data_IF_874597289586
#
_entry.id   IF_874597289586
#
_cell.length_a   1.000
_cell.length_b   1.000
_cell.length_c   1.000
_cell.angle_alpha   90.00
_cell.angle_beta   90.00
_cell.angle_gamma   90.00
#
_symmetry.space_group_name_H-M   'P 1'
#
loop_
_entity.id
_entity.type
_entity.pdbx_description
1 polymer ?
#
# COMPACT_ATOMS: atom_id res chain seq x y z
N UNK A 1 -7.14 -30.76 -14.67
CA UNK A 1 -7.49 -29.17 -14.81
C UNK A 1 -7.32 -28.92 -16.19
N UNK A 2 -8.26 -27.98 -16.53
CA UNK A 2 -8.12 -27.31 -17.67
C UNK A 2 -7.48 -26.18 -17.37
N UNK A 3 -6.12 -25.61 -18.28
CA UNK A 3 -5.35 -24.74 -18.28
C UNK A 3 -6.06 -23.49 -18.21
N UNK A 4 -6.99 -23.20 -18.79
CA UNK A 4 -8.06 -22.41 -18.53
C UNK A 4 -8.17 -21.38 -17.37
N UNK A 5 -8.08 -22.20 -16.42
CA UNK A 5 -8.74 -21.70 -14.98
C UNK A 5 -7.43 -20.98 -13.90
N UNK A 6 -6.43 -21.77 -14.62
CA UNK A 6 -5.20 -20.63 -13.90
C UNK A 6 -5.27 -19.57 -14.15
N UNK A 7 -5.26 -18.70 -14.98
CA UNK A 7 -5.02 -17.35 -15.27
C UNK A 7 -6.58 -16.72 -14.18
N UNK A 8 -7.35 -17.44 -14.37
CA UNK A 8 -8.88 -16.88 -13.34
C UNK A 8 -8.30 -17.01 -11.76
N UNK A 9 -8.12 -18.10 -11.32
CA UNK A 9 -8.04 -18.34 -10.31
C UNK A 9 -6.52 -17.20 -9.57
N UNK A 10 -5.60 -17.26 -10.64
CA UNK A 10 -4.97 -16.09 -9.87
C UNK A 10 -5.10 -14.86 -9.72
N UNK A 11 -5.96 -14.36 -10.56
CA UNK A 11 -6.39 -12.61 -10.49
C UNK A 11 -7.67 -12.68 -9.09
N UNK A 12 -8.34 -13.74 -9.35
CA UNK A 12 -8.82 -13.79 -7.98
C UNK A 12 -8.37 -13.88 -7.26
N UNK A 13 -7.37 -14.48 -6.75
CA UNK A 13 -6.65 -14.62 -5.55
C UNK A 13 -6.04 -13.52 -5.04
N UNK A 14 -5.02 -12.78 -6.46
CA UNK A 14 -5.23 -11.49 -6.01
C UNK A 14 -5.91 -10.30 -5.44
N UNK A 15 -7.27 -10.73 -6.18
CA UNK A 15 -8.64 -9.50 -5.84
C UNK A 15 -9.09 -9.63 -4.58
N UNK A 16 -8.80 -10.96 -3.71
CA UNK A 16 -8.88 -11.17 -2.39
C UNK A 16 -8.33 -10.95 -1.98
N UNK A 17 -7.12 -10.65 -1.97
CA UNK A 17 -5.96 -10.28 -0.89
C UNK A 17 -5.98 -8.56 -0.75
N UNK A 18 -5.90 -8.53 -2.31
CA UNK A 18 -5.97 -6.78 -2.10
C UNK A 18 -7.33 -6.20 -1.30
N UNK A 19 -8.63 -6.96 -1.67
CA UNK A 19 -9.81 -6.54 -0.98
C UNK A 19 -9.39 -6.91 0.55
N UNK A 20 -9.06 -7.87 0.87
CA UNK A 20 -8.94 -8.26 2.38
C UNK A 20 -8.58 -7.13 2.85
N UNK A 21 -6.79 -6.58 2.50
CA UNK A 21 -5.88 -5.71 2.68
C UNK A 21 -6.85 -3.90 3.05
N UNK A 22 -8.09 -3.97 2.06
CA UNK A 22 -8.51 -2.86 2.41
C UNK A 22 -9.66 -2.66 3.29
N UNK A 23 -10.23 -4.34 3.42
CA UNK A 23 -11.00 -4.11 4.38
C UNK A 23 -10.45 -4.20 5.84
N UNK A 24 -9.21 -4.62 5.97
CA UNK A 24 -8.22 -4.45 7.63
C UNK A 24 -8.32 -3.57 7.67
N UNK A 25 -8.26 -2.49 6.63
CA UNK A 25 -7.35 -0.88 6.62
C UNK A 25 -8.42 -0.01 6.87
N UNK A 26 -9.63 -0.42 6.59
CA UNK A 26 -10.71 0.91 6.25
C UNK A 26 -11.48 0.20 8.43
N UNK A 27 -11.68 -0.78 8.27
CA UNK A 27 -11.94 -1.47 9.76
C UNK A 27 -10.87 -0.98 10.99
N UNK A 28 -10.11 -0.97 10.85
CA UNK A 28 -9.29 -0.26 11.82
C UNK A 28 -9.36 1.29 11.84
N UNK A 29 -9.18 1.77 10.87
CA UNK A 29 -9.79 3.53 10.52
C UNK A 29 -11.01 3.95 11.28
N UNK A 30 -11.81 2.79 11.37
CA UNK A 30 -13.34 3.01 11.76
C UNK A 30 -12.87 2.86 13.45
N UNK A 31 -12.49 1.89 13.97
CA UNK A 31 -12.32 1.34 14.99
C UNK A 31 -11.47 2.88 16.18
N UNK A 32 -10.94 3.39 15.09
CA UNK A 32 -10.46 4.07 15.98
C UNK A 32 -11.43 5.91 16.07
N UNK A 33 -11.41 6.03 14.84
CA UNK A 33 -13.07 6.78 15.16
C UNK A 33 -14.23 6.62 15.88
N UNK A 34 -14.47 5.67 16.55
CA UNK A 34 -15.82 5.03 16.74
C UNK A 34 -15.34 5.61 18.27
N UNK A 35 -13.81 4.99 18.89
CA UNK A 35 -13.18 5.57 20.10
C UNK A 35 -13.18 6.22 20.42
N UNK A 36 -12.82 7.44 19.73
CA UNK A 36 -12.47 8.79 19.85
C UNK A 36 -14.10 9.68 20.17
N UNK A 37 -14.86 9.58 19.09
CA UNK A 37 -16.38 9.33 19.42
C UNK A 37 -16.89 9.40 20.79
N UNK A 38 -16.57 7.88 20.73
CA UNK A 38 -17.11 7.48 22.49
C UNK A 38 -16.22 8.27 23.80
N UNK A 39 -14.95 8.58 23.40
CA UNK A 39 -14.40 9.53 24.28
C UNK A 39 -14.59 11.34 24.90
N UNK A 40 -15.76 11.42 23.22
CA UNK A 40 -15.99 12.64 23.09
C UNK A 40 -17.43 12.95 23.82
N UNK A 41 -17.90 11.83 23.49
CA UNK A 41 -19.42 11.95 24.69
C UNK A 41 -19.11 11.26 25.62
N UNK A 42 -18.22 10.83 26.03
CA UNK A 42 -18.56 10.84 27.88
C UNK A 42 -17.66 12.34 28.44
N UNK A 43 -17.27 13.26 27.94
CA UNK A 43 -17.19 14.71 28.24
C UNK A 43 -15.42 14.42 28.36
N UNK A 44 -14.90 13.45 28.16
CA UNK A 44 -13.28 13.44 28.39
C UNK A 44 -12.74 14.62 27.80
N UNK A 45 -12.38 15.77 28.08
CA UNK A 45 -11.51 17.17 27.00
C UNK A 45 -10.04 15.94 26.50
N UNK A 46 -10.03 15.60 24.71
CA UNK A 46 -9.48 15.21 24.65
C UNK A 46 -7.99 16.22 24.49
N UNK A 47 -6.81 15.97 25.45
CA UNK A 47 -5.96 16.19 25.66
C UNK A 47 -5.21 16.99 24.62
N UNK A 48 -4.64 18.27 24.29
CA UNK A 48 -4.45 18.58 22.81
C UNK A 48 -3.10 17.48 22.30
N UNK A 49 -2.59 17.08 23.22
CA UNK A 49 -1.81 16.23 22.96
C UNK A 49 -1.90 14.86 22.20
N UNK A 50 -3.24 14.36 22.84
CA UNK A 50 -4.16 13.48 21.99
C UNK A 50 -4.37 13.73 20.46
N UNK A 51 -5.24 14.82 20.10
CA UNK A 51 -5.19 15.36 19.44
C UNK A 51 -4.36 15.50 18.15
N UNK A 52 -3.23 16.21 18.15
CA UNK A 52 -1.95 16.19 17.60
C UNK A 52 -1.19 14.51 17.21
N UNK A 53 -1.46 13.92 18.04
CA UNK A 53 -1.34 12.31 17.67
C UNK A 53 -2.12 11.85 16.61
N UNK A 54 -3.38 11.99 16.58
CA UNK A 54 -4.29 11.85 16.00
C UNK A 54 -3.97 12.62 14.31
N UNK A 55 -3.88 13.80 14.59
CA UNK A 55 -3.07 14.56 13.27
C UNK A 55 -1.65 13.57 12.53
N UNK A 56 -0.90 13.77 13.19
CA UNK A 56 0.14 13.36 13.15
C UNK A 56 -0.17 11.78 12.42
N UNK A 57 -0.78 11.00 12.78
CA UNK A 57 -1.24 9.31 11.97
C UNK A 57 -1.36 9.95 10.49
N UNK A 58 -1.66 10.72 10.05
CA UNK A 58 -2.55 11.05 8.46
C UNK A 58 -1.63 11.31 8.00
N UNK A 59 -0.44 11.49 8.32
CA UNK A 59 0.89 12.32 7.36
C UNK A 59 1.89 11.78 7.89
N UNK A 60 2.30 10.70 8.69
CA UNK A 60 3.25 10.44 8.66
C UNK A 60 4.56 9.99 7.78
N UNK A 61 5.43 11.30 7.60
CA UNK A 61 6.65 11.05 6.56
C UNK A 61 7.43 9.65 6.31
N UNK A 62 7.72 8.74 7.53
CA UNK A 62 8.03 7.71 7.92
C UNK A 62 7.09 6.81 6.76
N UNK A 63 5.37 6.55 6.89
CA UNK A 63 5.25 5.94 6.68
C UNK A 63 5.21 6.25 4.79
N UNK A 64 5.55 7.13 4.01
CA UNK A 64 5.45 7.53 2.66
C UNK A 64 7.04 6.98 2.58
N UNK A 65 8.46 7.13 2.95
CA UNK A 65 9.60 6.85 2.85
C UNK A 65 9.08 4.90 2.50
N UNK A 66 8.47 4.19 3.80
CA UNK A 66 8.35 3.04 3.84
C UNK A 66 7.49 2.23 2.60
N UNK A 67 6.27 2.74 2.21
CA UNK A 67 5.76 2.63 1.09
C UNK A 67 6.48 3.04 -0.47
N UNK A 68 7.02 3.84 -0.24
CA UNK A 68 8.20 4.37 -1.42
C UNK A 68 9.17 2.80 -1.63
N UNK A 69 9.84 2.54 -0.61
CA UNK A 69 10.79 1.34 -0.42
C UNK A 69 9.77 0.37 -1.15
N UNK A 70 9.03 -0.13 -0.62
CA UNK A 70 8.46 -1.16 -0.60
C UNK A 70 8.02 -1.25 -2.50
N UNK A 71 7.02 -0.19 -2.66
CA UNK A 71 6.49 0.02 -3.81
C UNK A 71 7.84 -0.51 -5.21
N UNK A 72 8.82 0.50 -5.05
CA UNK A 72 10.16 0.44 -5.79
C UNK A 72 11.04 -1.00 -5.68
N UNK A 73 10.76 -1.35 -4.80
CA UNK A 73 11.35 -2.98 -4.48
C UNK A 73 10.34 -4.09 -5.56
N UNK A 74 9.09 -4.08 -5.18
CA UNK A 74 8.14 -4.91 -5.62
C UNK A 74 8.62 -5.01 -7.66
N UNK A 75 8.56 -2.98 -8.10
CA UNK A 75 8.95 -3.41 -9.13
C UNK A 75 10.25 -3.71 -9.62
N UNK A 76 11.33 -3.71 -8.80
CA UNK A 76 12.66 -4.30 -9.27
C UNK A 76 12.82 -5.68 -9.40
N UNK A 77 11.78 -6.39 -8.01
CA UNK A 77 11.39 -7.97 -8.29
C UNK A 77 10.91 -8.25 -9.57
N UNK A 78 9.94 -7.67 -9.82
CA UNK A 78 8.99 -8.13 -11.32
C UNK A 78 9.97 -8.23 -12.37
N UNK A 79 10.63 -7.04 -12.87
CA UNK A 79 11.76 -6.87 -13.62
C UNK A 79 13.03 -8.14 -13.60
N UNK A 80 13.33 -8.22 -12.02
CA UNK A 80 14.41 -9.33 -12.07
C UNK A 80 13.67 -11.13 -12.61
N UNK A 81 12.20 -10.94 -11.79
CA UNK A 81 11.86 -12.30 -12.28
C UNK A 81 11.50 -12.57 -13.66
N UNK A 82 11.23 -10.85 -14.33
CA UNK A 82 10.88 -11.33 -15.56
C UNK A 82 12.47 -11.64 -16.51
N UNK A 83 13.54 -11.32 -16.30
CA UNK A 83 14.56 -11.57 -16.97
C UNK A 83 14.80 -12.91 -16.64
N UNK A 84 14.24 -13.61 -15.17
CA UNK A 84 14.90 -15.03 -15.10
C UNK A 84 14.16 -15.82 -15.38
N UNK A 85 12.76 -15.51 -16.02
CA UNK A 85 11.74 -16.36 -17.05
C UNK A 85 12.40 -16.46 -18.18
N UNK A 86 13.01 -15.81 -18.78
CA UNK A 86 13.77 -16.46 -19.76
C UNK A 86 12.99 -16.06 -20.84
N UNK A 87 11.48 -15.89 -21.21
CA UNK A 87 10.83 -15.60 -22.27
C UNK A 87 10.66 -14.28 -22.99
N UNK A 88 11.07 -13.77 -24.03
CA UNK A 88 10.98 -12.32 -24.66
C UNK A 88 9.51 -11.77 -24.53
N UNK A 89 8.57 -12.57 -24.41
CA UNK A 89 6.98 -11.46 -24.65
C UNK A 89 6.61 -11.70 -23.18
N UNK A 90 6.84 -12.86 -22.01
CA UNK A 90 6.82 -12.44 -20.84
C UNK A 90 7.63 -11.61 -20.39
N UNK A 91 8.72 -11.22 -20.46
CA UNK A 91 10.08 -10.34 -20.08
C UNK A 91 9.25 -8.89 -20.24
N UNK A 92 9.05 -8.57 -21.54
CA UNK A 92 8.46 -7.08 -22.22
C UNK A 92 6.87 -7.31 -21.43
N UNK A 93 5.98 -7.87 -21.19
CA UNK A 93 4.99 -7.55 -20.50
C UNK A 93 5.19 -7.57 -18.58
N UNK A 94 5.81 -7.96 -18.20
CA UNK A 94 5.88 -7.94 -16.75
C UNK A 94 6.79 -6.74 -17.26
N UNK A 95 7.71 -6.54 -17.49
CA UNK A 95 8.95 -5.10 -17.44
C UNK A 95 7.92 -4.07 -17.54
N UNK A 96 6.46 -3.86 -18.45
CA UNK A 96 5.94 -3.12 -18.61
C UNK A 96 5.07 -3.01 -17.44
N UNK A 97 4.63 -3.87 -16.63
CA UNK A 97 3.65 -3.91 -15.47
C UNK A 97 4.74 -3.68 -14.26
N UNK A 98 5.85 -4.18 -14.26
CA UNK A 98 7.02 -3.38 -13.33
C UNK A 98 7.17 -1.84 -13.38
N UNK A 99 6.69 -1.48 -14.43
CA UNK A 99 6.87 0.38 -14.33
C UNK A 99 6.08 1.12 -13.39
N UNK A 100 4.70 0.29 -12.75
CA UNK A 100 4.11 0.84 -12.43
C UNK A 100 4.07 1.08 -10.78
N UNK A 101 4.41 0.03 -9.77
CA UNK A 101 4.82 -0.30 -8.89
C UNK A 101 6.24 0.71 -8.42
N UNK A 102 7.38 0.41 -9.40
CA UNK A 102 8.54 1.40 -9.72
C UNK A 102 8.03 3.05 -9.34
N UNK A 103 7.13 3.18 -10.48
CA UNK A 103 7.21 4.98 -9.92
C UNK A 103 6.09 5.16 -9.11
N UNK A 104 5.25 4.35 -8.75
CA UNK A 104 4.78 4.68 -7.41
C UNK A 104 6.03 4.85 -6.21
N UNK A 105 6.59 3.80 -6.13
CA UNK A 105 7.61 4.01 -5.66
C UNK A 105 8.28 5.18 -5.28
N UNK A 106 9.28 5.64 -6.80
CA UNK A 106 9.60 6.69 -6.79
C UNK A 106 8.93 7.77 -6.63
N UNK A 107 7.76 8.05 -6.65
CA UNK A 107 7.24 9.34 -6.08
C UNK A 107 6.79 9.35 -4.74
N UNK A 108 6.59 8.06 -4.22
CA UNK A 108 6.48 8.37 -2.47
C UNK A 108 7.86 8.89 -2.20
N UNK A 109 9.00 7.98 -2.90
CA UNK A 109 10.72 8.78 -2.23
C UNK A 109 10.40 10.01 -2.59
N UNK A 110 9.78 10.55 -3.64
CA UNK A 110 10.22 12.03 -3.64
C UNK A 110 9.13 12.57 -2.68
N UNK A 111 8.13 12.46 -2.43
CA UNK A 111 7.14 12.82 -1.14
C UNK A 111 7.86 13.01 0.08
N UNK A 112 8.69 11.98 0.36
CA UNK A 112 9.33 12.06 1.61
C UNK A 112 10.21 12.81 1.10
N UNK A 113 11.23 13.20 0.33
CA UNK A 113 12.23 14.16 0.14
C UNK A 113 12.00 15.76 0.25
N UNK A 114 10.65 15.88 -0.32
CA UNK A 114 10.39 17.02 -0.39
C UNK A 114 9.07 17.92 0.74
N UNK A 115 8.56 16.89 1.47
CA UNK A 115 7.21 17.13 2.39
C UNK A 115 8.17 16.72 3.69
N UNK A 116 9.45 16.68 3.75
CA UNK A 116 10.28 17.37 5.35
C UNK A 116 10.69 18.93 5.31
N UNK A 117 10.40 19.33 4.38
CA UNK A 117 10.26 21.20 4.35
C UNK A 117 9.08 21.60 4.95
#
# INVERSE_FOLDING_TARGET
>A
MNIEWVPIVMFIAIAVIVGLFMYFRYRAKQDVQTTVQLALDKGQELSPEMLEKLGESLRSPKSDLRRGILAMSLGLALVAFAFLLGEEDAQRALTAVAAFPFLIGVAYLGLHKFGKQ
#
